data_IF_630439961584
#
_entry.id   IF_630439961584
#
_cell.length_a   1.000
_cell.length_b   1.000
_cell.length_c   1.000
_cell.angle_alpha   90.00
_cell.angle_beta   90.00
_cell.angle_gamma   90.00
#
_symmetry.space_group_name_H-M   'P 1'
#
loop_
_entity.id
_entity.type
_entity.pdbx_description
1 polymer ?
#
# COMPACT_ATOMS: atom_id res chain seq x y z
N UNK A 1 -12.62 -46.87 44.97
CA UNK A 1 -12.57 -46.51 43.51
C UNK A 1 -13.40 -45.66 43.39
N UNK A 2 -14.98 -45.02 43.67
CA UNK A 2 -15.50 -43.57 43.81
C UNK A 2 -14.95 -42.76 44.33
N UNK A 3 -13.55 -42.63 45.40
CA UNK A 3 -13.64 -41.97 45.56
C UNK A 3 -12.37 -40.95 44.33
N UNK A 4 -11.53 -41.92 43.74
CA UNK A 4 -10.42 -41.11 42.80
C UNK A 4 -11.13 -41.26 41.31
N UNK A 5 -12.43 -41.59 40.87
CA UNK A 5 -13.57 -41.30 40.01
C UNK A 5 -14.23 -39.94 40.01
N UNK A 6 -14.52 -39.35 41.46
CA UNK A 6 -14.94 -38.26 41.61
C UNK A 6 -13.55 -36.93 41.80
N UNK A 7 -12.75 -37.69 41.81
CA UNK A 7 -11.69 -36.30 41.95
C UNK A 7 -11.74 -36.31 40.53
N UNK A 8 -11.38 -37.27 39.31
CA UNK A 8 -11.56 -37.27 38.14
C UNK A 8 -12.15 -36.50 37.34
N UNK A 9 -13.52 -36.59 37.97
CA UNK A 9 -14.63 -35.83 37.35
C UNK A 9 -14.49 -34.30 37.48
N UNK A 10 -13.91 -34.36 38.86
CA UNK A 10 -13.90 -32.99 39.06
C UNK A 10 -12.06 -32.06 38.63
N UNK A 11 -11.70 -32.68 38.24
CA UNK A 11 -10.59 -32.77 37.54
C UNK A 11 -10.82 -31.78 36.06
N UNK A 12 -11.50 -32.75 35.54
CA UNK A 12 -12.39 -32.59 34.36
C UNK A 12 -13.22 -31.47 33.97
N UNK A 13 -14.10 -31.36 35.42
CA UNK A 13 -15.01 -30.17 35.10
C UNK A 13 -14.31 -28.82 35.32
N UNK A 14 -13.22 -28.85 36.24
CA UNK A 14 -12.05 -27.55 36.34
C UNK A 14 -11.56 -27.60 34.41
N UNK A 15 -11.25 -28.26 34.12
CA UNK A 15 -10.36 -28.43 32.80
C UNK A 15 -11.38 -27.49 31.66
N UNK A 16 -12.15 -28.41 31.52
CA UNK A 16 -13.17 -27.61 30.46
C UNK A 16 -13.51 -26.17 31.14
N UNK A 17 -14.31 -25.66 32.56
CA UNK A 17 -14.12 -24.20 32.63
C UNK A 17 -13.02 -23.31 32.53
N UNK A 18 -11.98 -23.89 32.84
CA UNK A 18 -10.83 -23.32 32.51
C UNK A 18 -10.60 -23.20 30.81
N UNK A 19 -10.74 -24.04 29.91
CA UNK A 19 -10.60 -24.37 28.46
C UNK A 19 -11.74 -23.01 27.59
N UNK A 20 -13.14 -23.26 28.60
CA UNK A 20 -14.16 -22.27 27.98
C UNK A 20 -13.74 -20.58 28.50
N UNK A 21 -13.54 -20.57 29.47
CA UNK A 21 -12.85 -19.20 30.31
C UNK A 21 -11.67 -18.42 29.39
N UNK A 22 -11.20 -19.09 28.92
CA UNK A 22 -9.79 -19.05 27.72
C UNK A 22 -9.96 -18.91 26.64
N UNK A 23 -10.48 -19.16 25.91
CA UNK A 23 -11.28 -19.11 24.44
C UNK A 23 -11.94 -17.96 24.78
N UNK A 24 -12.72 -17.93 25.67
CA UNK A 24 -13.89 -16.45 25.98
C UNK A 24 -12.87 -15.19 25.81
N UNK A 25 -11.95 -15.09 26.76
CA UNK A 25 -11.32 -14.17 26.89
C UNK A 25 -10.11 -14.22 25.59
N UNK A 26 -9.60 -15.19 24.88
CA UNK A 26 -9.03 -15.41 23.24
C UNK A 26 -9.57 -14.77 22.46
N UNK A 27 -10.68 -14.86 22.13
CA UNK A 27 -11.75 -14.13 21.31
C UNK A 27 -12.15 -12.94 21.45
N UNK A 28 -12.18 -12.23 22.47
CA UNK A 28 -12.12 -10.96 23.22
C UNK A 28 -11.20 -9.86 22.45
N UNK A 29 -9.71 -10.46 22.46
CA UNK A 29 -8.74 -10.32 22.45
C UNK A 29 -8.59 -10.07 20.76
N UNK A 30 -8.37 -11.22 19.96
CA UNK A 30 -8.77 -11.40 18.93
C UNK A 30 -9.54 -10.19 18.20
N UNK A 31 -10.69 -9.79 18.42
CA UNK A 31 -12.00 -8.99 17.81
C UNK A 31 -11.49 -7.68 18.36
N UNK A 32 -10.64 -7.14 19.19
CA UNK A 32 -10.17 -5.88 19.56
C UNK A 32 -8.87 -5.42 18.45
N UNK A 33 -7.96 -6.46 18.36
CA UNK A 33 -7.31 -6.71 17.25
C UNK A 33 -7.14 -6.44 15.59
N UNK A 34 -8.61 -7.03 15.66
CA UNK A 34 -9.00 -6.96 14.36
C UNK A 34 -9.50 -6.09 13.55
N UNK A 35 -9.97 -5.23 15.01
CA UNK A 35 -10.65 -3.78 14.67
C UNK A 35 -9.67 -2.89 14.28
N UNK A 36 -8.66 -3.00 15.13
CA UNK A 36 -7.74 -1.68 14.59
C UNK A 36 -6.66 -2.40 12.87
N UNK A 37 -6.79 -3.41 13.05
CA UNK A 37 -6.26 -3.83 11.70
C UNK A 37 -7.48 -3.59 10.37
N UNK A 38 -8.67 -3.39 10.64
CA UNK A 38 -9.78 -2.86 9.66
C UNK A 38 -9.35 -1.80 9.21
N UNK A 39 -9.67 -0.60 10.29
CA UNK A 39 -8.83 0.46 10.21
C UNK A 39 -7.78 0.82 9.59
N UNK A 40 -6.44 0.07 9.77
CA UNK A 40 -5.14 -0.07 8.49
C UNK A 40 -5.59 -0.15 7.55
N UNK A 41 -6.64 -1.33 7.01
CA UNK A 41 -7.05 -1.48 5.77
C UNK A 41 -8.06 -0.90 5.32
N UNK A 42 -8.46 -0.09 5.54
CA UNK A 42 -9.30 0.84 5.30
C UNK A 42 -8.54 2.32 4.95
N UNK A 43 -7.04 2.41 5.53
CA UNK A 43 -6.68 3.28 4.92
C UNK A 43 -5.40 2.97 3.73
N UNK A 44 -5.29 2.02 3.60
CA UNK A 44 -4.30 1.80 2.71
C UNK A 44 -5.39 1.57 1.28
N UNK A 45 -6.23 1.33 1.45
CA UNK A 45 -7.27 0.91 0.04
C UNK A 45 -7.71 2.45 0.20
N UNK A 46 -8.05 3.40 0.47
CA UNK A 46 -8.38 5.12 0.56
C UNK A 46 -6.61 5.93 -0.27
N UNK A 47 -5.38 5.13 0.77
CA UNK A 47 -4.09 5.57 -0.11
C UNK A 47 -4.74 5.22 -1.22
N UNK A 48 -4.57 3.88 -2.03
CA UNK A 48 -4.45 3.67 -3.07
C UNK A 48 -6.01 4.00 -3.83
N UNK A 49 -6.57 4.22 -3.89
CA UNK A 49 -7.81 5.26 -4.29
C UNK A 49 -7.06 6.64 -4.80
N UNK A 50 -6.07 7.37 -3.75
CA UNK A 50 -6.09 8.31 -4.00
C UNK A 50 -4.80 8.63 -5.03
N UNK A 51 -4.34 7.58 -4.74
CA UNK A 51 -2.71 6.77 -6.07
C UNK A 51 -3.69 6.40 -7.37
N UNK A 52 -4.31 6.09 -7.53
CA UNK A 52 -4.52 5.75 -8.92
C UNK A 52 -5.24 7.57 -9.58
N UNK A 53 -6.14 8.38 -8.43
CA UNK A 53 -6.79 9.04 -8.92
C UNK A 53 -5.10 10.09 -9.32
N UNK A 54 -4.19 10.17 -8.52
CA UNK A 54 -2.72 11.05 -8.62
C UNK A 54 -2.27 10.34 -9.73
N UNK A 55 -2.04 9.24 -10.51
CA UNK A 55 -1.77 8.48 -11.38
C UNK A 55 -1.93 9.10 -12.49
N UNK A 56 -3.66 9.32 -12.56
CA UNK A 56 -4.20 10.17 -13.83
C UNK A 56 -4.25 11.70 -14.05
N UNK A 57 -3.17 11.96 -13.24
CA UNK A 57 -2.15 13.50 -13.08
C UNK A 57 -0.66 13.23 -13.49
N UNK A 58 0.13 12.61 -13.39
CA UNK A 58 1.19 12.18 -13.37
C UNK A 58 0.93 11.71 -15.15
N UNK A 59 0.34 10.89 -15.80
CA UNK A 59 0.24 10.57 -17.30
C UNK A 59 0.10 11.75 -17.88
N UNK A 60 2.05 11.58 -19.03
CA UNK A 60 2.03 12.65 -20.18
C UNK A 60 1.13 13.22 -20.62
N UNK A 61 -0.31 12.91 -20.95
CA UNK A 61 -1.34 13.48 -21.55
C UNK A 61 -1.49 15.23 -21.52
N UNK A 62 -1.73 15.48 -20.19
CA UNK A 62 -2.21 16.90 -20.11
C UNK A 62 -0.76 17.95 -20.26
N UNK A 63 0.38 17.29 -20.08
CA UNK A 63 1.42 17.37 -20.71
C UNK A 63 1.84 17.96 -22.40
N UNK A 64 1.20 16.96 -23.22
CA UNK A 64 1.25 16.64 -24.02
C UNK A 64 0.31 17.62 -24.70
N UNK A 65 -1.16 17.87 -24.26
CA UNK A 65 -1.96 18.19 -24.75
C UNK A 65 -1.45 20.08 -23.93
N UNK A 66 -0.93 20.57 -23.31
CA UNK A 66 -0.57 21.94 -23.32
C UNK A 66 0.11 22.15 -24.03
N UNK A 67 1.27 21.61 -24.55
CA UNK A 67 2.77 21.63 -25.40
C UNK A 67 1.84 22.10 -26.75
N UNK A 68 0.93 20.85 -27.38
CA UNK A 68 0.15 20.34 -28.71
C UNK A 68 -0.30 22.15 -28.68
N UNK A 69 -1.76 22.16 -27.45
CA UNK A 69 -2.43 23.64 -27.73
C UNK A 69 -2.02 24.78 -27.58
N UNK A 70 -1.32 24.91 -26.21
CA UNK A 70 -0.86 26.20 -25.87
C UNK A 70 0.55 26.45 -26.57
N UNK A 71 1.38 25.84 -26.80
CA UNK A 71 2.69 25.94 -27.39
C UNK A 71 2.67 26.04 -29.07
N UNK A 72 1.89 25.00 -29.66
CA UNK A 72 1.81 24.72 -30.71
C UNK A 72 2.80 23.24 -31.04
N UNK A 73 3.51 23.00 -30.28
CA UNK A 73 4.81 21.99 -30.33
C UNK A 73 4.14 20.90 -31.38
N UNK A 74 4.80 20.63 -32.27
CA UNK A 74 4.69 20.00 -33.36
C UNK A 74 5.89 18.54 -32.90
N UNK A 75 5.83 17.30 -33.26
CA UNK A 75 6.66 16.22 -33.49
C UNK A 75 7.76 16.63 -34.58
N UNK A 76 9.19 17.19 -34.10
CA UNK A 76 9.98 17.06 -35.23
C UNK A 76 10.14 16.12 -36.24
N UNK A 77 9.77 15.93 -37.46
CA UNK A 77 10.41 14.70 -38.43
C UNK A 77 11.84 15.22 -38.57
N UNK A 78 12.26 13.66 -39.59
CA UNK A 78 13.39 13.26 -39.06
C UNK A 78 14.78 13.72 -39.83
N UNK A 79 14.40 14.66 -40.44
CA UNK A 79 14.55 16.03 -41.50
C UNK A 79 15.31 17.10 -40.78
N UNK A 80 15.08 17.22 -39.51
CA UNK A 80 14.73 18.57 -38.51
C UNK A 80 15.71 17.87 -37.01
N UNK A 81 16.54 16.79 -36.98
CA UNK A 81 17.14 16.65 -35.97
C UNK A 81 18.73 17.58 -36.20
N UNK A 82 19.12 18.38 -36.04
CA UNK A 82 20.41 18.57 -36.05
C UNK A 82 21.31 18.30 -34.42
N UNK A 83 21.81 17.34 -34.97
CA UNK A 83 22.83 17.29 -33.94
C UNK A 83 23.91 18.07 -34.06
N UNK A 84 24.01 18.81 -32.59
CA UNK A 84 24.78 19.74 -32.90
C UNK A 84 26.13 19.35 -32.45
N UNK A 85 27.15 19.32 -32.32
CA UNK A 85 28.56 18.80 -31.89
C UNK A 85 28.97 19.87 -31.51
N UNK A 86 28.84 19.69 -30.24
CA UNK A 86 29.04 21.03 -29.29
C UNK A 86 30.79 21.30 -29.42
N UNK A 87 30.96 21.99 -30.01
CA UNK A 87 32.21 22.45 -30.31
C UNK A 87 33.17 23.04 -29.26
N UNK A 88 33.42 22.26 -27.98
CA UNK A 88 34.21 22.28 -27.01
C UNK A 88 35.65 22.98 -26.88
N UNK A 89 36.04 23.80 -27.67
CA UNK A 89 37.31 24.39 -27.69
C UNK A 89 37.06 25.58 -28.09
N UNK A 90 37.00 26.06 -26.94
CA UNK A 90 36.86 27.11 -26.68
C UNK A 90 38.62 27.82 -27.27
N UNK A 91 38.59 29.44 -27.65
CA UNK A 91 39.46 30.06 -27.34
C UNK A 91 40.46 30.16 -26.80
N UNK A 92 42.03 29.49 -27.12
CA UNK A 92 43.08 29.84 -27.11
C UNK A 92 44.03 30.89 -27.74
N UNK A 93 43.57 31.91 -28.21
CA UNK A 93 44.75 33.16 -28.33
C UNK A 93 44.68 33.73 -26.81
N UNK A 94 45.95 34.19 -26.84
CA UNK A 94 46.95 34.74 -28.15
C UNK A 94 48.15 33.43 -28.40
#
# INVERSE_FOLDING_TARGET
MARLDALLLFLAIACALGVVTSQHKARKLFVAWQNEKERAQQMDVEWGKLQLEQSTLVAPARVEKIAREQLQMQWPSHEQIRRVRDNAETGARP
#
